data_IF_777599729137
#
_entry.id   IF_777599729137
#
_cell.length_a   1.000
_cell.length_b   1.000
_cell.length_c   1.000
_cell.angle_alpha   90.00
_cell.angle_beta   90.00
_cell.angle_gamma   90.00
#
_symmetry.space_group_name_H-M   'P 1'
#
loop_
_entity.id
_entity.type
_entity.pdbx_description
1 polymer ?
#
# COMPACT_ATOMS: atom_id res chain seq x y z
N UNK A 1 -15.99 26.53 -1.12
CA UNK A 1 -16.30 25.62 -0.27
C UNK A 1 -15.51 23.95 -0.92
N UNK A 2 -14.45 24.23 0.14
CA UNK A 2 -13.24 23.39 -0.29
C UNK A 2 -13.68 21.75 0.57
N UNK A 3 -14.66 21.17 -0.10
CA UNK A 3 -14.89 19.73 0.14
C UNK A 3 -13.89 18.21 0.10
N UNK A 4 -12.77 18.54 -0.43
CA UNK A 4 -11.71 18.28 -0.43
C UNK A 4 -11.41 16.51 0.48
N UNK A 5 -11.41 17.22 1.72
CA UNK A 5 -11.07 15.71 2.51
C UNK A 5 -12.16 14.47 3.01
N UNK A 6 -13.62 15.31 2.50
CA UNK A 6 -14.53 14.12 2.36
C UNK A 6 -14.85 13.65 1.64
N UNK A 7 -14.36 14.17 0.06
CA UNK A 7 -14.30 13.71 -1.52
C UNK A 7 -13.38 12.67 -1.36
N UNK A 8 -11.67 13.04 -0.55
CA UNK A 8 -10.91 12.11 -0.61
C UNK A 8 -11.10 10.49 -0.09
N UNK A 9 -12.28 10.69 1.45
CA UNK A 9 -12.42 9.44 2.35
C UNK A 9 -13.86 8.79 1.58
N UNK A 10 -14.18 9.43 0.78
CA UNK A 10 -15.36 8.78 -0.12
C UNK A 10 -14.50 8.06 -1.23
N UNK A 11 -13.69 8.48 -1.70
CA UNK A 11 -12.90 7.46 -2.79
C UNK A 11 -12.24 6.10 -2.31
N UNK A 12 -11.41 6.64 -1.35
CA UNK A 12 -10.88 5.48 -0.77
C UNK A 12 -11.40 4.43 0.64
N UNK A 13 -12.99 4.46 0.75
CA UNK A 13 -14.06 3.68 0.84
C UNK A 13 -14.45 3.38 -0.41
N UNK A 14 -15.31 4.12 -1.64
CA UNK A 14 -15.22 3.18 -2.38
C UNK A 14 -14.26 2.11 -3.05
N UNK A 15 -12.83 2.03 -2.97
CA UNK A 15 -11.60 1.24 -3.61
C UNK A 15 -11.82 0.59 -2.39
N UNK A 16 -11.78 0.50 -1.14
CA UNK A 16 -11.99 -0.27 -0.46
C UNK A 16 -13.48 -1.35 -0.11
N UNK A 17 -14.36 -0.74 -0.84
CA UNK A 17 -15.65 -1.44 -0.80
C UNK A 17 -15.83 -2.54 -1.56
N UNK A 18 -14.68 -2.01 -3.10
CA UNK A 18 -14.47 -3.09 -4.46
C UNK A 18 -13.85 -4.29 -3.91
N UNK A 19 -14.72 -5.19 -3.62
CA UNK A 19 -14.17 -6.34 -3.12
C UNK A 19 -13.73 -6.93 -4.52
N UNK A 20 -13.16 -8.57 -4.86
CA UNK A 20 -12.87 -8.93 -5.63
C UNK A 20 -11.87 -8.86 -6.42
N UNK A 21 -10.67 -8.22 -6.08
CA UNK A 21 -9.51 -8.41 -6.64
C UNK A 21 -8.07 -8.87 -5.84
N UNK A 22 -8.60 -10.50 -5.40
CA UNK A 22 -7.49 -10.92 -4.33
C UNK A 22 -5.88 -10.84 -5.39
N UNK A 23 -4.95 -10.87 -4.37
CA UNK A 23 -3.85 -11.00 -5.02
C UNK A 23 -3.39 -12.51 -6.08
N UNK A 24 -4.26 -13.03 -5.85
CA UNK A 24 -4.38 -14.94 -6.66
C UNK A 24 -5.09 -14.12 -8.13
N UNK A 25 -5.96 -13.10 -8.05
CA UNK A 25 -6.58 -12.86 -9.52
C UNK A 25 -5.09 -11.85 -10.18
N UNK A 26 -4.54 -11.07 -9.17
CA UNK A 26 -3.56 -9.83 -9.90
C UNK A 26 -2.68 -10.94 -10.78
N UNK A 27 -2.18 -12.30 -9.55
CA UNK A 27 -1.09 -12.57 -10.61
C UNK A 27 -1.42 -13.93 -11.48
N UNK A 28 -2.95 -14.40 -11.84
CA UNK A 28 -3.42 -14.84 -12.94
C UNK A 28 -3.79 -14.07 -13.69
N UNK A 29 -4.23 -12.45 -13.85
CA UNK A 29 -3.79 -11.02 -14.86
C UNK A 29 -2.68 -10.97 -15.05
N UNK A 30 -1.51 -11.22 -14.12
CA UNK A 30 0.07 -10.37 -14.65
C UNK A 30 0.79 -11.56 -14.76
N UNK A 31 0.73 -12.86 -14.26
CA UNK A 31 1.87 -13.36 -13.70
C UNK A 31 2.85 -14.41 -14.73
N UNK A 32 2.24 -14.09 -16.14
CA UNK A 32 2.81 -14.96 -17.50
C UNK A 32 3.26 -13.61 -18.85
N UNK A 33 2.99 -12.31 -18.35
CA UNK A 33 3.52 -11.18 -19.17
C UNK A 33 4.86 -11.21 -19.40
N UNK A 34 5.97 -11.28 -20.20
CA UNK A 34 7.11 -10.99 -20.39
C UNK A 34 7.97 -9.54 -20.02
N UNK A 35 7.93 -9.83 -18.89
CA UNK A 35 9.11 -8.66 -18.65
C UNK A 35 8.58 -7.33 -19.06
N UNK A 36 8.19 -6.28 -19.12
CA UNK A 36 8.13 -5.15 -20.04
C UNK A 36 9.70 -4.59 -20.61
N UNK A 37 10.44 -4.82 -21.77
CA UNK A 37 12.12 -4.37 -21.23
C UNK A 37 11.97 -3.08 -20.86
N UNK A 38 11.12 -1.78 -21.11
CA UNK A 38 11.03 -0.53 -20.22
C UNK A 38 11.10 -0.59 -18.18
N UNK A 39 10.51 -1.85 -17.89
CA UNK A 39 10.58 -1.95 -16.37
C UNK A 39 11.94 -2.81 -16.24
N UNK A 40 12.83 -2.30 -16.62
CA UNK A 40 14.37 -3.43 -15.76
C UNK A 40 14.58 -2.56 -14.93
N UNK A 41 14.39 -1.47 -14.90
CA UNK A 41 14.97 -0.54 -14.24
C UNK A 41 13.92 -0.02 -13.12
N UNK A 42 12.57 -0.80 -12.94
CA UNK A 42 11.47 -0.70 -12.10
C UNK A 42 11.66 -1.81 -11.33
N UNK A 43 12.24 -2.24 -10.46
CA UNK A 43 12.07 -3.25 -9.09
C UNK A 43 12.44 -2.64 -7.91
N UNK A 44 12.11 -3.73 -6.88
CA UNK A 44 12.50 -2.88 -5.50
C UNK A 44 13.86 -3.66 -4.88
N UNK A 45 14.85 -3.70 -6.24
CA UNK A 45 15.94 -4.62 -5.45
C UNK A 45 16.81 -3.23 -5.20
N UNK A 46 18.19 -3.59 -4.07
CA UNK A 46 18.83 -3.13 -3.41
C UNK A 46 17.84 -2.03 -2.16
N UNK A 47 16.11 -2.16 -1.99
CA UNK A 47 15.34 -2.20 -0.71
C UNK A 47 15.31 -2.83 0.73
N UNK A 48 16.12 -4.00 0.38
CA UNK A 48 16.03 -5.18 1.17
C UNK A 48 17.41 -6.31 0.94
N UNK A 49 17.80 -6.91 1.53
CA UNK A 49 18.70 -8.18 1.09
C UNK A 49 18.41 -9.13 0.40
N UNK A 50 18.60 -10.40 -0.24
CA UNK A 50 17.95 -11.21 -0.79
C UNK A 50 17.33 -12.26 0.06
N UNK A 51 16.62 -12.64 -0.08
CA UNK A 51 15.33 -12.94 0.89
C UNK A 51 15.24 -12.74 2.32
N UNK A 52 15.43 -11.16 2.40
CA UNK A 52 15.12 -11.24 3.26
C UNK A 52 13.11 -10.53 3.30
N UNK A 53 12.17 -9.84 4.17
CA UNK A 53 10.90 -9.47 3.98
C UNK A 53 11.22 -7.74 3.52
N UNK A 54 10.78 -7.70 2.37
CA UNK A 54 10.81 -6.49 2.03
C UNK A 54 9.75 -5.28 2.63
N UNK A 55 9.18 -5.56 3.66
CA UNK A 55 8.29 -4.93 4.16
C UNK A 55 8.77 -4.41 5.46
N UNK A 56 9.33 -5.46 6.11
CA UNK A 56 10.39 -5.19 7.26
C UNK A 56 11.63 -4.14 6.62
N UNK A 57 11.91 -4.75 5.64
CA UNK A 57 13.20 -3.52 5.42
C UNK A 57 13.03 -2.35 4.79
N UNK A 58 11.42 -1.82 4.26
CA UNK A 58 11.00 -0.86 3.83
C UNK A 58 10.25 0.10 5.46
N UNK A 59 9.96 -0.91 6.22
CA UNK A 59 9.08 0.39 7.61
C UNK A 59 11.24 0.67 7.79
N UNK A 60 11.62 -0.44 8.54
CA UNK A 60 13.09 0.77 8.71
C UNK A 60 13.10 1.57 8.19
N UNK A 61 13.60 1.67 6.79
CA UNK A 61 13.77 2.37 5.98
C UNK A 61 12.83 3.86 6.36
N UNK A 62 11.66 4.11 6.38
CA UNK A 62 10.96 4.91 6.69
C UNK A 62 11.29 5.52 8.10
N UNK A 63 11.70 4.31 9.14
CA UNK A 63 11.82 5.29 10.41
C UNK A 63 12.77 5.96 10.75
N UNK A 64 14.33 4.98 9.62
CA UNK A 64 15.05 6.09 9.85
C UNK A 64 14.85 7.23 8.47
N UNK A 65 13.95 7.69 8.11
CA UNK A 65 13.59 8.71 7.50
C UNK A 65 13.11 9.50 8.56
N UNK A 66 12.30 8.80 9.27
CA UNK A 66 11.77 10.09 10.27
C UNK A 66 9.98 10.12 9.34
N UNK A 67 9.74 9.06 8.45
CA UNK A 67 8.64 9.07 7.81
C UNK A 67 7.68 8.25 8.59
N UNK A 68 7.85 7.48 9.26
CA UNK A 68 7.06 6.54 9.79
C UNK A 68 6.50 7.31 11.30
N UNK A 69 5.33 7.31 10.78
CA UNK A 69 4.80 7.88 12.06
C UNK A 69 4.17 6.98 12.65
N UNK A 70 4.27 6.50 13.92
CA UNK A 70 4.40 6.01 14.39
C UNK A 70 3.06 6.03 15.94
N UNK A 71 2.45 7.32 15.60
CA UNK A 71 0.62 7.95 16.13
C UNK A 71 0.08 7.18 14.96
N UNK A 72 0.48 7.81 13.64
CA UNK A 72 -0.42 7.56 12.29
C UNK A 72 -1.65 6.37 12.28
N UNK A 73 -2.96 6.53 12.57
CA UNK A 73 -3.30 5.36 12.24
C UNK A 73 -3.17 4.26 10.97
N UNK A 74 -3.90 3.85 11.06
CA UNK A 74 -3.71 2.69 9.84
C UNK A 74 -4.57 3.45 8.44
N UNK A 75 -4.06 2.90 7.51
CA UNK A 75 -4.99 3.28 6.36
C UNK A 75 -6.61 3.16 6.81
N UNK A 76 -6.46 2.47 7.24
CA UNK A 76 -7.49 1.04 7.37
C UNK A 76 -8.44 1.94 8.58
N UNK A 77 -8.49 2.46 9.49
CA UNK A 77 -8.52 3.52 10.55
C UNK A 77 -8.72 5.09 9.78
N UNK A 78 -8.23 5.44 8.73
CA UNK A 78 -8.39 6.44 8.16
C UNK A 78 -9.97 6.27 7.05
N UNK A 79 -10.01 5.15 6.65
CA UNK A 79 -11.14 4.38 6.00
C UNK A 79 -12.49 4.42 6.77
N UNK A 80 -12.69 3.66 7.53
CA UNK A 80 -13.27 3.49 8.83
C UNK A 80 -13.80 4.10 9.88
N UNK A 81 -12.36 4.91 10.29
CA UNK A 81 -12.37 5.91 11.52
C UNK A 81 -11.64 5.00 12.44
N UNK A 82 -11.39 5.50 13.59
CA UNK A 82 -10.78 4.87 14.57
C UNK A 82 -11.72 3.43 15.42
N UNK A 83 -11.18 2.27 15.48
CA UNK A 83 -11.72 1.68 15.96
C UNK A 83 -12.23 1.97 17.30
N UNK A 84 -14.06 1.87 17.86
CA UNK A 84 -14.29 2.30 19.01
C UNK A 84 -13.72 0.97 19.85
N UNK A 85 -12.84 1.67 20.98
CA UNK A 85 -12.16 0.66 21.59
C UNK A 85 -14.01 0.36 22.61
N UNK A 86 -13.81 -1.24 22.61
CA UNK A 86 -14.89 -1.48 23.69
C UNK A 86 -14.45 -2.59 24.66
#
# INVERSE_FOLDING_TARGET
MTHQPDDAVGVLRAVWAAGGQRSEDLDEATGATKPCRNMKDVSFDGMAEPGSDLREAWRERLRSEGKLHSSGGSIRDLVLGPAEES
#
